data_IF_134395558838
#
_entry.id   IF_134395558838
#
_cell.length_a   1.000
_cell.length_b   1.000
_cell.length_c   1.000
_cell.angle_alpha   90.00
_cell.angle_beta   90.00
_cell.angle_gamma   90.00
#
_symmetry.space_group_name_H-M   'P 1'
#
loop_
_entity.id
_entity.type
_entity.pdbx_description
1 polymer ?
#
# COMPACT_ATOMS: atom_id res chain seq x y z
N UNK A 1 -29.35 -21.74 -10.30
CA UNK A 1 -28.31 -21.64 -11.19
C UNK A 1 -28.45 -23.50 -11.39
N UNK A 2 -28.31 -24.37 -11.94
CA UNK A 2 -27.89 -25.67 -11.75
C UNK A 2 -26.82 -26.22 -11.62
N UNK A 3 -26.53 -27.30 -10.58
CA UNK A 3 -25.38 -27.51 -10.53
C UNK A 3 -23.70 -27.63 -11.94
N UNK A 4 -24.75 -27.86 -13.17
CA UNK A 4 -23.85 -28.53 -14.23
C UNK A 4 -23.38 -27.14 -14.69
N UNK A 5 -24.26 -26.16 -14.59
CA UNK A 5 -24.16 -24.63 -15.63
C UNK A 5 -22.92 -24.01 -14.50
N UNK A 6 -22.98 -24.09 -13.44
CA UNK A 6 -21.84 -24.13 -11.97
C UNK A 6 -20.32 -24.36 -12.79
N UNK A 7 -20.59 -25.87 -13.12
CA UNK A 7 -19.45 -26.64 -13.32
C UNK A 7 -19.05 -26.08 -14.71
N UNK A 8 -19.62 -25.85 -15.51
CA UNK A 8 -19.55 -25.30 -17.27
C UNK A 8 -18.25 -24.40 -16.85
N UNK A 9 -19.11 -23.13 -16.22
CA UNK A 9 -18.34 -21.68 -15.74
C UNK A 9 -17.28 -21.81 -15.17
N UNK A 10 -17.14 -22.84 -13.82
CA UNK A 10 -15.65 -22.73 -13.36
C UNK A 10 -14.47 -23.83 -14.24
N UNK A 11 -15.01 -24.27 -14.68
CA UNK A 11 -13.97 -24.92 -16.28
C UNK A 11 -13.77 -23.85 -16.90
N UNK A 12 -14.63 -22.91 -17.50
CA UNK A 12 -13.99 -22.00 -18.41
C UNK A 12 -13.04 -20.91 -17.69
N UNK A 13 -13.83 -20.40 -16.58
CA UNK A 13 -13.06 -19.36 -15.81
C UNK A 13 -11.41 -19.49 -15.58
N UNK A 14 -11.30 -21.10 -15.26
CA UNK A 14 -10.11 -22.12 -14.47
C UNK A 14 -9.34 -22.13 -16.08
N UNK A 15 -9.64 -22.21 -17.52
CA UNK A 15 -9.00 -21.93 -17.87
C UNK A 15 -8.54 -20.69 -18.65
N UNK A 16 -9.25 -19.53 -18.71
CA UNK A 16 -9.16 -18.40 -19.08
C UNK A 16 -8.23 -17.76 -17.90
N UNK A 17 -8.13 -17.81 -16.70
CA UNK A 17 -7.38 -17.49 -15.61
C UNK A 17 -5.99 -18.33 -15.96
N UNK A 18 -5.99 -19.58 -16.61
CA UNK A 18 -4.48 -19.69 -17.23
C UNK A 18 -4.06 -19.55 -18.25
N UNK A 19 -4.96 -19.13 -19.00
CA UNK A 19 -4.21 -18.21 -20.56
C UNK A 19 -4.06 -16.95 -20.03
N UNK A 20 -3.90 -16.45 -19.51
CA UNK A 20 -3.97 -15.29 -19.03
C UNK A 20 -2.66 -15.12 -17.76
N UNK A 21 -2.52 -16.33 -16.48
CA UNK A 21 -1.05 -16.54 -16.62
C UNK A 21 0.04 -16.92 -17.05
N UNK A 22 -0.14 -17.54 -18.43
CA UNK A 22 0.91 -17.79 -19.83
C UNK A 22 1.00 -16.54 -19.92
N UNK A 23 0.04 -15.79 -20.45
CA UNK A 23 0.44 -14.69 -21.42
C UNK A 23 1.18 -13.42 -19.76
N UNK A 24 1.01 -13.11 -19.01
CA UNK A 24 1.66 -12.76 -18.11
C UNK A 24 3.24 -12.90 -17.85
N UNK A 25 3.03 -14.58 -17.87
CA UNK A 25 4.54 -14.72 -17.30
C UNK A 25 5.40 -15.01 -19.02
N UNK A 26 4.71 -15.35 -20.30
CA UNK A 26 5.91 -14.79 -20.97
C UNK A 26 6.08 -13.52 -21.78
N UNK A 27 5.27 -12.14 -20.75
CA UNK A 27 5.70 -11.14 -21.16
C UNK A 27 6.27 -10.57 -19.89
N UNK A 28 6.32 -10.66 -18.48
CA UNK A 28 7.03 -10.10 -17.31
C UNK A 28 7.94 -11.01 -17.06
N UNK A 29 7.79 -12.55 -17.04
CA UNK A 29 7.98 -13.43 -16.46
C UNK A 29 8.08 -13.11 -14.90
N UNK A 30 6.76 -13.10 -14.60
CA UNK A 30 5.84 -13.42 -13.23
C UNK A 30 4.55 -13.97 -13.42
N UNK A 31 4.80 -14.42 -11.76
CA UNK A 31 3.37 -14.64 -11.26
C UNK A 31 2.39 -14.77 -10.23
N UNK A 32 1.69 -13.92 -10.66
CA UNK A 32 0.31 -12.94 -9.60
C UNK A 32 -0.35 -13.56 -9.11
N UNK A 33 -1.04 -12.71 -8.37
CA UNK A 33 -2.54 -13.36 -8.10
C UNK A 33 -3.41 -12.84 -9.49
N UNK A 34 -4.30 -13.48 -8.92
CA UNK A 34 -5.70 -13.42 -10.05
C UNK A 34 -6.59 -12.11 -10.43
N UNK A 35 -5.93 -11.15 -9.27
CA UNK A 35 -6.62 -9.81 -9.66
C UNK A 35 -5.61 -9.17 -10.09
N UNK A 36 -4.60 -9.39 -10.03
CA UNK A 36 -3.04 -8.62 -11.37
C UNK A 36 -2.91 -9.60 -11.84
N UNK A 37 -3.86 -10.63 -12.56
CA UNK A 37 -4.03 -11.45 -13.74
C UNK A 37 -5.45 -10.17 -14.80
N UNK A 38 -5.91 -10.08 -13.96
CA UNK A 38 -7.48 -9.30 -14.95
C UNK A 38 -6.93 -7.58 -14.82
N UNK A 39 -5.96 -6.69 -14.42
CA UNK A 39 -6.07 -5.70 -14.29
C UNK A 39 -4.75 -5.18 -14.28
N UNK A 40 -4.14 -4.11 -14.76
CA UNK A 40 -2.89 -3.17 -14.98
C UNK A 40 -2.67 -2.66 -13.80
N UNK A 41 -1.46 -2.67 -13.58
CA UNK A 41 -1.12 -2.19 -12.19
C UNK A 41 -1.25 -0.15 -12.43
N UNK A 42 -1.40 -0.01 -13.88
CA UNK A 42 -1.08 1.60 -13.95
C UNK A 42 -2.97 2.11 -13.55
N UNK A 43 -3.79 1.11 -14.28
CA UNK A 43 -4.74 1.18 -14.08
C UNK A 43 -5.56 1.49 -13.05
N UNK A 44 -4.84 0.16 -11.94
CA UNK A 44 -5.15 0.36 -10.51
C UNK A 44 -5.29 1.44 -9.89
N UNK A 45 -3.80 1.88 -9.93
CA UNK A 45 -3.16 3.54 -9.61
C UNK A 45 -4.02 4.77 -9.64
N UNK A 46 -4.62 4.37 -11.33
CA UNK A 46 -5.28 5.54 -11.94
C UNK A 46 -6.57 5.60 -11.07
N UNK A 47 -7.23 4.43 -11.13
CA UNK A 47 -9.07 4.25 -10.34
C UNK A 47 -8.76 5.35 -8.89
N UNK A 48 -7.79 4.95 -8.51
CA UNK A 48 -7.91 6.07 -6.81
C UNK A 48 -7.58 7.47 -7.58
N UNK A 49 -7.23 7.77 -8.74
CA UNK A 49 -6.62 9.13 -8.98
C UNK A 49 -5.14 9.10 -8.34
N UNK A 50 -4.36 8.54 -8.43
CA UNK A 50 -3.06 8.74 -8.33
C UNK A 50 -2.65 9.46 -9.37
N UNK A 51 -1.19 9.84 -9.11
CA UNK A 51 -0.75 11.15 -9.91
C UNK A 51 0.12 9.85 -10.99
N UNK A 52 0.16 10.73 -12.37
CA UNK A 52 0.79 9.67 -13.48
C UNK A 52 2.28 8.61 -13.09
N UNK A 53 1.85 7.78 -13.98
CA UNK A 53 3.20 6.78 -14.21
C UNK A 53 3.36 6.20 -12.58
N UNK A 54 2.42 6.18 -11.40
CA UNK A 54 2.35 5.62 -10.60
C UNK A 54 1.62 4.11 -10.91
N UNK A 55 2.24 3.36 -10.22
CA UNK A 55 1.37 1.66 -10.16
C UNK A 55 1.23 1.13 -8.68
N UNK A 56 0.05 -0.04 -9.11
CA UNK A 56 -0.21 -0.30 -7.62
C UNK A 56 -0.56 -1.65 -8.03
N UNK A 57 -0.48 -3.20 -7.20
CA UNK A 57 -0.40 -3.71 -7.05
C UNK A 57 -2.05 -3.92 -6.62
N UNK A 58 -2.98 -4.72 -7.02
CA UNK A 58 -4.66 -5.27 -6.70
C UNK A 58 -4.79 -5.42 -5.49
N UNK A 59 -4.04 -5.99 -4.91
CA UNK A 59 -4.29 -6.56 -3.38
C UNK A 59 -3.51 -5.27 -2.64
N UNK A 60 -3.29 -3.98 -2.68
CA UNK A 60 -3.53 -2.76 -1.76
C UNK A 60 -4.31 -2.54 -1.32
N UNK A 61 -4.47 -2.32 0.29
CA UNK A 61 -6.03 -1.85 0.69
C UNK A 61 -5.91 -0.21 0.44
N UNK A 62 -6.25 0.25 -0.22
CA UNK A 62 -6.75 2.00 0.42
C UNK A 62 -7.95 2.24 1.10
N UNK A 63 -7.79 3.37 2.40
CA UNK A 63 -8.65 3.52 2.64
C UNK A 63 -9.09 5.03 2.91
N UNK A 64 -10.10 5.69 2.80
CA UNK A 64 -10.03 6.88 3.32
C UNK A 64 -9.60 7.97 2.09
N UNK A 65 -9.08 8.78 2.37
CA UNK A 65 -8.49 10.24 1.98
C UNK A 65 -7.28 9.88 1.93
N UNK A 66 -6.61 9.17 0.53
CA UNK A 66 -5.30 8.91 0.19
C UNK A 66 -4.96 9.51 -1.14
N UNK A 67 -3.79 10.45 -1.07
CA UNK A 67 -3.19 10.93 -2.38
C UNK A 67 -1.81 10.33 -2.43
N UNK A 68 -1.71 10.06 -3.90
CA UNK A 68 -0.45 9.72 -4.36
C UNK A 68 0.21 10.72 -5.43
N UNK A 69 1.18 10.74 -5.40
CA UNK A 69 1.85 11.40 -6.34
C UNK A 69 2.36 11.18 -7.63
N UNK A 70 3.09 11.67 -8.65
CA UNK A 70 3.83 10.65 -9.56
C UNK A 70 4.73 9.70 -9.73
N UNK A 71 4.41 8.31 -10.58
CA UNK A 71 6.12 7.91 -10.63
C UNK A 71 6.07 6.91 -9.78
N UNK A 72 5.44 7.29 -8.78
CA UNK A 72 5.25 6.11 -7.22
C UNK A 72 5.01 4.65 -6.95
N UNK A 73 5.39 3.88 -6.97
CA UNK A 73 5.63 2.36 -7.15
C UNK A 73 5.11 1.73 -5.59
N UNK A 74 3.56 1.19 -5.75
CA UNK A 74 3.08 0.11 -4.39
C UNK A 74 3.05 -0.95 -4.44
N UNK A 75 3.84 -1.76 -3.81
CA UNK A 75 4.15 -2.98 -3.38
C UNK A 75 2.46 -3.94 -3.20
N UNK A 76 2.84 -4.90 -3.34
CA UNK A 76 1.38 -5.64 -3.23
C UNK A 76 1.24 -5.74 -1.57
N UNK A 77 0.25 -5.87 -1.32
CA UNK A 77 0.03 -6.16 0.68
C UNK A 77 0.17 -4.91 1.53
N UNK A 78 0.27 -3.56 0.68
CA UNK A 78 0.38 -2.61 1.49
C UNK A 78 -1.21 -2.13 2.18
N UNK A 79 -0.92 -1.48 3.01
CA UNK A 79 -1.95 -0.43 3.34
C UNK A 79 -1.89 0.68 3.58
N UNK A 80 -2.45 1.64 2.95
CA UNK A 80 -2.48 3.01 2.60
C UNK A 80 -3.66 3.25 3.29
N UNK A 81 -3.86 3.53 4.66
CA UNK A 81 -4.71 4.38 5.59
C UNK A 81 -5.25 5.70 5.60
N UNK A 82 -5.97 6.22 4.65
CA UNK A 82 -6.20 7.98 5.04
C UNK A 82 -7.56 7.70 5.74
N UNK A 83 -8.51 6.93 6.67
CA UNK A 83 -9.52 6.95 7.09
C UNK A 83 -9.85 7.80 8.33
N UNK A 84 -8.48 7.88 9.11
CA UNK A 84 -8.20 8.74 10.21
C UNK A 84 -7.83 10.32 9.96
N UNK A 85 -7.65 11.03 8.67
CA UNK A 85 -7.05 11.79 8.26
C UNK A 85 -6.32 11.81 6.79
N UNK A 86 -5.61 12.94 6.12
CA UNK A 86 -5.64 12.55 5.08
C UNK A 86 -3.92 11.99 5.36
N UNK A 87 -3.45 10.80 4.06
CA UNK A 87 -2.54 10.37 3.86
C UNK A 87 -2.18 10.90 2.84
N UNK A 88 -0.90 11.64 2.89
CA UNK A 88 -0.21 11.75 1.81
C UNK A 88 0.98 11.57 1.37
N UNK A 89 1.52 11.24 0.17
CA UNK A 89 2.41 10.31 -0.88
C UNK A 89 3.13 11.14 -1.99
N UNK A 90 4.12 11.69 -1.65
CA UNK A 90 5.02 12.36 -3.22
C UNK A 90 5.31 11.38 -4.32
N UNK A 91 5.60 12.23 -4.86
CA UNK A 91 6.08 11.83 -6.34
C UNK A 91 7.89 10.98 -6.27
N UNK A 92 7.78 9.80 -6.84
CA UNK A 92 9.06 8.78 -7.10
C UNK A 92 9.29 8.35 -5.73
N UNK A 93 8.01 7.76 -4.82
CA UNK A 93 8.57 6.87 -4.02
C UNK A 93 8.30 5.21 -4.08
N UNK A 94 9.02 4.82 -3.33
CA UNK A 94 9.32 3.24 -3.53
C UNK A 94 8.39 2.55 -2.32
N UNK A 95 6.88 2.28 -2.35
CA UNK A 95 6.48 1.56 -1.05
C UNK A 95 6.46 0.28 -1.25
N UNK A 96 7.30 -0.66 -0.74
CA UNK A 96 7.62 -1.95 -0.47
C UNK A 96 6.69 -2.51 -0.33
N UNK A 97 6.59 -3.75 -0.47
CA UNK A 97 5.19 -5.09 0.18
C UNK A 97 5.26 -5.03 1.33
N UNK A 98 3.77 -5.05 2.00
CA UNK A 98 3.59 -5.41 2.89
C UNK A 98 3.61 -4.53 4.09
N UNK A 99 3.48 -2.96 3.66
CA UNK A 99 4.10 -1.93 3.93
C UNK A 99 2.82 -0.82 4.24
N UNK A 100 2.09 -0.96 5.94
CA UNK A 100 1.13 -0.19 6.32
C UNK A 100 1.52 1.13 7.06
N UNK A 101 0.68 2.15 6.26
CA UNK A 101 0.76 3.11 6.53
C UNK A 101 -0.67 4.37 7.31
N UNK A 102 -0.68 4.61 8.40
CA UNK A 102 -1.74 4.88 8.70
C UNK A 102 -2.05 6.05 9.97
N UNK A 103 -3.20 6.98 9.26
CA UNK A 103 -3.18 7.99 9.77
C UNK A 103 -4.63 7.99 11.43
N UNK A 104 -4.86 6.79 11.84
CA UNK A 104 -5.36 6.54 12.90
C UNK A 104 -5.09 5.41 14.09
N UNK A 105 -5.45 5.19 15.52
CA UNK A 105 -5.37 4.07 15.88
C UNK A 105 -6.49 4.17 17.30
N UNK A 106 -7.03 2.96 17.81
CA UNK A 106 -8.47 2.90 18.46
C UNK A 106 -7.87 2.91 19.90
N UNK A 107 -6.50 2.74 20.44
CA UNK A 107 -5.99 2.85 21.99
C UNK A 107 -6.27 3.07 22.66
N UNK A 108 -7.02 4.06 22.71
CA UNK A 108 -7.56 5.03 24.17
C UNK A 108 -9.30 4.91 23.84
N UNK A 109 -9.64 4.49 22.35
CA UNK A 109 -11.07 4.28 22.47
C UNK A 109 -10.85 3.02 23.27
N UNK A 110 -10.10 1.90 23.09
CA UNK A 110 -10.36 0.42 23.19
C UNK A 110 -10.26 0.50 25.01
N UNK A 111 -8.69 0.97 25.46
CA UNK A 111 -8.75 0.73 27.11
C UNK A 111 -9.92 1.67 27.68
N UNK A 112 -10.42 2.44 27.46
CA UNK A 112 -11.71 3.08 27.84
C UNK A 112 -12.95 2.95 28.00
N UNK A 113 -13.08 1.15 26.96
CA UNK A 113 -14.28 0.39 26.98
C UNK A 113 -15.04 1.42 26.12
N UNK A 114 -14.47 2.19 25.12
CA UNK A 114 -15.72 3.14 24.15
C UNK A 114 -15.83 4.64 24.83
N UNK A 115 -15.43 5.24 25.87
CA UNK A 115 -16.08 6.28 25.88
C UNK A 115 -14.80 7.56 25.73
N UNK A 116 -13.62 6.85 25.21
CA UNK A 116 -12.78 8.38 24.38
C UNK A 116 -12.75 7.52 22.89
N UNK A 117 -12.84 8.90 22.27
CA UNK A 117 -12.41 8.97 20.81
C UNK A 117 -11.55 8.04 20.15
N UNK A 118 -11.40 8.02 18.48
CA UNK A 118 -10.61 7.63 17.79
C UNK A 118 -9.26 8.09 17.40
N UNK A 119 -8.38 7.82 17.92
CA UNK A 119 -6.92 9.31 17.66
C UNK A 119 -6.46 9.61 16.01
N UNK A 120 -6.70 10.41 15.69
CA UNK A 120 -6.51 10.38 13.94
C UNK A 120 -5.37 11.71 14.38
N UNK A 121 -4.26 11.70 13.32
CA UNK A 121 -3.61 12.45 12.60
C UNK A 121 -3.40 12.38 11.58
N UNK A 122 -2.90 13.13 10.07
CA UNK A 122 -2.92 13.39 8.85
C UNK A 122 -1.17 12.58 8.71
N UNK A 123 -1.24 11.82 7.85
CA UNK A 123 0.48 11.25 7.79
C UNK A 123 0.81 11.61 6.34
N UNK A 124 2.51 11.86 6.37
CA UNK A 124 3.26 12.74 5.09
C UNK A 124 4.74 12.19 4.77
N UNK A 125 4.23 11.78 3.69
CA UNK A 125 5.55 11.03 2.94
C UNK A 125 5.95 11.82 2.10
N UNK A 126 7.19 12.34 1.81
CA UNK A 126 7.93 13.31 0.79
C UNK A 126 8.11 12.41 -0.24
N UNK A 127 8.82 13.59 -1.29
CA UNK A 127 9.32 13.16 -2.35
C UNK A 127 10.30 11.80 -2.50
N UNK A 128 10.68 11.06 -3.30
CA UNK A 128 11.76 10.26 -3.71
C UNK A 128 12.08 9.05 -2.27
N UNK A 129 10.94 9.04 -1.72
CA UNK A 129 11.08 7.80 -0.05
C UNK A 129 11.08 6.86 -0.78
N UNK A 130 11.80 5.99 0.31
CA UNK A 130 11.94 4.71 0.50
C UNK A 130 11.43 3.89 1.63
N UNK A 131 10.43 3.15 1.12
CA UNK A 131 9.76 2.57 2.65
C UNK A 131 10.10 0.89 2.49
N UNK A 132 11.14 -0.17 2.92
CA UNK A 132 11.35 -1.14 3.42
C UNK A 132 9.78 -2.22 3.47
N UNK A 133 10.13 -3.32 3.35
CA UNK A 133 8.96 -4.55 3.01
C UNK A 133 8.49 -4.59 4.77
N UNK A 134 7.04 -4.65 4.94
CA UNK A 134 6.72 -5.09 6.34
C UNK A 134 6.85 -3.46 7.31
N UNK A 135 7.52 -2.58 6.53
CA UNK A 135 7.44 -1.19 7.90
C UNK A 135 6.29 -0.88 8.22
N UNK A 136 5.76 -0.01 9.29
CA UNK A 136 4.60 0.24 9.60
C UNK A 136 4.91 1.57 10.38
N UNK A 137 4.08 2.83 9.31
CA UNK A 137 3.99 3.79 9.82
C UNK A 137 3.33 4.42 10.35
N UNK A 138 3.47 4.98 12.12
CA UNK A 138 2.32 5.30 12.75
C UNK A 138 1.46 6.62 12.31
N UNK A 139 0.36 6.74 12.65
CA UNK A 139 -0.44 7.80 12.21
C UNK A 139 -0.30 9.71 12.79
N UNK A 140 -0.16 10.33 12.05
CA UNK A 140 0.59 11.75 12.38
C UNK A 140 2.51 11.66 12.34
N UNK A 141 2.88 10.41 11.77
CA UNK A 141 4.56 11.16 11.18
C UNK A 141 4.44 11.51 9.78
N UNK A 142 5.33 12.28 9.71
CA UNK A 142 5.96 12.98 8.47
C UNK A 142 7.47 12.46 8.33
N UNK A 143 7.53 11.90 7.08
CA UNK A 143 8.77 11.19 6.33
C UNK A 143 9.28 12.44 5.60
N UNK A 144 10.40 13.08 5.48
CA UNK A 144 11.02 14.37 4.73
C UNK A 144 11.71 13.79 3.48
N UNK A 145 12.07 14.25 2.71
CA UNK A 145 12.16 14.30 0.80
C UNK A 145 13.43 13.28 1.06
N UNK A 146 13.40 11.95 -0.12
CA UNK A 146 14.52 11.03 -0.30
C UNK A 146 15.18 10.25 1.43
N UNK A 147 14.51 10.00 2.12
CA UNK A 147 14.46 9.45 3.33
C UNK A 147 14.54 7.77 3.03
N UNK A 148 14.92 6.62 3.69
CA UNK A 148 14.97 5.36 3.58
C UNK A 148 14.70 5.04 5.07
N UNK A 149 13.36 4.27 4.71
CA UNK A 149 12.88 3.40 5.93
C UNK A 149 13.69 1.91 5.58
N UNK A 150 14.41 1.04 6.63
CA UNK A 150 14.42 0.40 6.57
C UNK A 150 13.50 -1.45 6.43
N UNK A 151 13.92 -2.39 5.96
CA UNK A 151 12.75 -2.98 6.15
C UNK A 151 12.47 -3.75 7.80
N UNK A 152 11.15 -3.55 7.99
CA UNK A 152 10.81 -4.36 9.59
C UNK A 152 10.73 -3.05 10.08
N UNK A 153 10.49 -1.99 9.91
CA UNK A 153 10.71 -0.88 10.73
C UNK A 153 9.66 -0.63 11.58
N UNK A 154 9.53 0.26 12.56
CA UNK A 154 8.22 0.89 13.26
C UNK A 154 8.78 2.43 13.26
N UNK A 155 7.98 2.86 12.44
CA UNK A 155 8.35 4.79 12.61
C UNK A 155 7.10 5.36 13.53
N UNK A 156 7.58 5.88 14.40
CA UNK A 156 6.94 6.60 15.27
C UNK A 156 7.26 7.95 15.61
N UNK A 157 7.88 8.58 14.95
CA UNK A 157 8.38 9.36 15.04
C UNK A 157 8.91 9.69 13.77
N UNK A 158 9.21 11.50 13.25
CA UNK A 158 9.26 12.14 12.34
C UNK A 158 11.00 11.86 11.69
N UNK A 159 10.84 11.77 10.39
CA UNK A 159 12.08 11.40 9.36
C UNK A 159 12.67 12.53 8.91
N UNK A 160 14.04 13.17 9.06
CA UNK A 160 13.92 14.25 8.43
C UNK A 160 14.99 13.52 6.86
N UNK A 161 14.48 14.61 6.28
CA UNK A 161 15.04 14.71 4.32
C UNK A 161 15.97 14.22 4.42
N UNK A 162 16.44 12.99 3.67
CA UNK A 162 18.11 12.19 3.30
C UNK A 162 18.24 12.04 4.50
N UNK A 163 17.48 10.74 5.76
CA UNK A 163 17.79 10.34 6.83
C UNK A 163 17.61 8.97 6.49
N UNK A 164 18.72 8.30 7.19
CA UNK A 164 18.39 6.92 6.81
C UNK A 164 17.61 6.64 8.51
N UNK A 165 16.46 5.72 8.21
CA UNK A 165 16.03 5.11 9.23
C UNK A 165 15.52 3.76 9.81
N UNK A 166 16.02 2.69 10.59
CA UNK A 166 15.75 1.46 10.88
C UNK A 166 15.43 1.03 12.17
N UNK A 167 14.67 -0.02 11.86
CA UNK A 167 14.41 -0.95 13.36
C UNK A 167 13.14 -0.25 14.11
N UNK A 168 12.72 -1.15 15.28
CA UNK A 168 11.75 -1.14 15.87
C UNK A 168 11.92 -1.17 17.54
N UNK A 169 11.37 0.30 17.66
CA UNK A 169 11.21 1.64 16.68
C UNK A 169 12.24 2.38 15.94
N UNK A 170 12.00 2.59 14.84
CA UNK A 170 12.66 3.01 14.09
C UNK A 170 13.95 4.18 14.68
N UNK A 171 15.12 4.18 14.54
CA UNK A 171 15.97 5.24 15.01
C UNK A 171 16.93 5.60 13.61
N UNK A 172 17.20 7.29 13.41
CA UNK A 172 18.26 7.16 12.24
C UNK A 172 19.89 6.85 12.55
N UNK A 173 20.40 6.80 11.30
CA UNK A 173 21.78 6.22 11.64
C UNK A 173 22.31 7.13 10.39
#
# INVERSE_FOLDING_TARGET
MSDDRVDQWLVFTREFLRALAVRKRKQFDRRVSVGDLLTERSDNAAEYGFGDGTTMYDNVLVLGAVKVGRNTWIGPGCILDGSGGDLQIGDWCSISAGVQIYTHHTVNRSISLGREPVDCAPTRIGDGVYIGPNSVIQMGVMIGNQAVIGSNSFVNADIPSGAKAFGCPARIR
#
